data_IF_797797393493
#
_entry.id   IF_797797393493
#
_cell.length_a   1.000
_cell.length_b   1.000
_cell.length_c   1.000
_cell.angle_alpha   90.00
_cell.angle_beta   90.00
_cell.angle_gamma   90.00
#
_symmetry.space_group_name_H-M   'P 1'
#
loop_
_entity.id
_entity.type
_entity.pdbx_description
1 polymer ?
#
# COMPACT_ATOMS: atom_id res chain seq x y z
N UNK A 1 -10.51 -5.09 10.10
CA UNK A 1 -9.97 -6.52 9.47
C UNK A 1 -11.22 -7.50 9.23
N UNK A 2 -11.13 -8.29 7.57
CA UNK A 2 -11.78 -9.53 7.30
C UNK A 2 -11.57 -10.53 8.10
N UNK A 3 -12.73 -11.15 8.64
CA UNK A 3 -13.46 -12.55 9.28
C UNK A 3 -13.19 -13.43 8.46
N UNK A 4 -13.70 -13.49 7.61
CA UNK A 4 -14.97 -14.40 6.71
C UNK A 4 -13.72 -15.56 6.14
N UNK A 5 -12.64 -15.17 5.21
CA UNK A 5 -11.80 -15.64 4.87
C UNK A 5 -10.44 -15.48 5.00
N UNK A 6 -9.36 -16.58 5.40
CA UNK A 6 -8.25 -16.20 5.07
C UNK A 6 -7.54 -14.98 4.41
N UNK A 7 -7.14 -14.16 5.18
CA UNK A 7 -6.81 -12.84 4.51
C UNK A 7 -5.56 -12.04 5.35
N UNK A 8 -4.84 -11.03 5.18
CA UNK A 8 -3.77 -10.29 4.68
C UNK A 8 -3.95 -8.66 4.60
N UNK A 9 -3.84 -7.83 5.53
CA UNK A 9 -3.57 -6.43 5.04
C UNK A 9 -2.31 -5.54 5.44
N UNK A 10 -1.78 -5.13 4.04
CA UNK A 10 -0.56 -4.70 4.01
C UNK A 10 -0.66 -3.17 4.62
N UNK A 11 -0.05 -2.33 5.30
CA UNK A 11 0.05 -1.12 5.49
C UNK A 11 1.17 0.04 4.62
N UNK A 12 1.24 0.41 3.48
CA UNK A 12 2.13 1.18 2.65
C UNK A 12 2.63 2.81 3.34
N UNK A 13 3.89 2.74 3.88
CA UNK A 13 4.03 3.71 4.95
C UNK A 13 3.89 5.07 3.85
N UNK A 14 3.51 6.20 3.89
CA UNK A 14 2.78 7.12 2.66
C UNK A 14 4.02 8.18 2.73
N UNK A 15 4.57 8.46 3.83
CA UNK A 15 5.75 9.59 3.59
C UNK A 15 6.19 9.82 4.83
N UNK A 16 7.54 10.89 4.89
CA UNK A 16 8.27 10.76 6.26
C UNK A 16 8.01 12.26 6.12
N UNK A 17 8.30 13.15 7.20
CA UNK A 17 8.03 14.32 7.70
C UNK A 17 8.50 15.58 6.60
N UNK A 18 7.45 16.19 6.45
CA UNK A 18 7.64 17.35 5.58
C UNK A 18 7.32 16.78 4.08
N UNK A 19 6.80 15.77 3.94
CA UNK A 19 6.96 14.89 2.44
C UNK A 19 5.57 15.09 2.06
N UNK A 20 4.86 14.54 0.94
CA UNK A 20 3.55 14.20 0.89
C UNK A 20 3.16 13.01 1.56
N UNK A 21 2.23 12.82 2.12
CA UNK A 21 1.88 11.69 3.11
C UNK A 21 2.07 11.75 4.28
N UNK A 22 2.50 12.91 4.79
CA UNK A 22 3.27 12.71 6.36
C UNK A 22 2.40 13.17 7.37
N UNK A 23 1.22 13.61 6.68
CA UNK A 23 -0.04 13.77 7.77
C UNK A 23 -0.80 12.89 8.05
N UNK A 24 -1.71 12.48 9.21
CA UNK A 24 -2.87 11.43 9.23
C UNK A 24 -3.66 11.82 8.22
N UNK A 25 -4.78 11.05 7.93
CA UNK A 25 -5.37 10.84 7.14
C UNK A 25 -6.50 12.04 7.90
N UNK A 26 -7.66 11.88 6.65
CA UNK A 26 -8.59 13.39 7.69
C UNK A 26 -8.39 14.94 7.75
N UNK A 27 -6.86 15.24 7.73
CA UNK A 27 -6.35 16.84 7.81
C UNK A 27 -6.77 17.31 6.34
N UNK A 28 -7.03 18.26 6.65
CA UNK A 28 -7.65 19.04 5.06
C UNK A 28 -6.22 19.16 4.45
N UNK A 29 -5.24 19.43 4.50
CA UNK A 29 -4.11 19.11 3.99
C UNK A 29 -3.38 17.58 3.95
N UNK A 30 -3.93 16.99 3.49
CA UNK A 30 -3.62 15.36 3.53
C UNK A 30 -2.79 15.32 2.16
N UNK A 31 -1.70 15.38 1.53
CA UNK A 31 -1.84 14.84 0.19
C UNK A 31 -0.93 13.90 -0.02
N UNK A 32 -1.79 12.77 -0.99
CA UNK A 32 -1.58 11.46 -1.33
C UNK A 32 0.08 11.38 -1.73
N UNK A 33 0.88 10.64 -1.26
CA UNK A 33 1.95 10.22 -2.43
C UNK A 33 2.28 9.64 -3.62
N UNK A 34 1.79 9.99 -4.25
CA UNK A 34 1.91 9.17 -5.97
C UNK A 34 2.60 8.21 -6.21
N UNK A 35 4.02 8.86 -5.67
CA UNK A 35 5.36 7.71 -5.86
C UNK A 35 4.96 6.27 -5.50
N UNK A 36 4.06 6.10 -4.34
CA UNK A 36 3.76 4.93 -4.08
C UNK A 36 2.95 4.02 -5.12
N UNK A 37 2.27 4.14 -5.50
CA UNK A 37 1.22 3.62 -6.33
C UNK A 37 1.73 2.81 -7.40
N UNK A 38 3.07 2.80 -8.18
CA UNK A 38 4.05 1.93 -8.84
C UNK A 38 4.96 0.94 -8.00
N UNK A 39 5.39 1.58 -7.04
CA UNK A 39 5.61 0.52 -5.78
C UNK A 39 5.06 -0.24 -5.01
N UNK A 40 3.65 -0.19 -5.02
CA UNK A 40 2.87 -0.90 -4.36
C UNK A 40 2.17 -1.88 -5.31
N UNK A 41 1.90 -2.12 -6.59
CA UNK A 41 1.53 -2.34 -7.92
C UNK A 41 2.76 -3.34 -7.99
N UNK A 42 3.95 -2.58 -7.95
CA UNK A 42 5.01 -3.75 -8.14
C UNK A 42 5.11 -4.73 -6.87
N UNK A 43 4.62 -4.59 -5.83
CA UNK A 43 5.21 -5.45 -4.79
C UNK A 43 3.67 -6.58 -5.04
N UNK A 44 2.25 -5.61 -5.21
CA UNK A 44 1.32 -7.04 -5.50
C UNK A 44 1.37 -7.88 -6.43
N UNK A 45 1.85 -7.38 -7.87
CA UNK A 45 2.30 -8.15 -8.79
C UNK A 45 3.27 -9.33 -8.64
N UNK A 46 4.61 -8.96 -7.84
CA UNK A 46 5.69 -9.80 -7.13
C UNK A 46 4.92 -10.90 -6.37
N UNK A 47 3.70 -10.27 -5.70
CA UNK A 47 3.57 -11.34 -4.29
C UNK A 47 2.71 -12.36 -5.12
N UNK A 48 1.55 -12.01 -6.14
CA UNK A 48 0.86 -12.89 -6.44
C UNK A 48 1.86 -13.40 -7.46
N UNK A 49 2.91 -13.41 -8.24
CA UNK A 49 3.44 -14.50 -9.01
C UNK A 49 4.25 -15.33 -7.98
N UNK A 50 4.74 -14.90 -7.29
CA UNK A 50 5.54 -15.83 -6.02
C UNK A 50 4.58 -17.33 -5.52
N UNK A 51 3.20 -16.66 -5.17
CA UNK A 51 2.31 -17.72 -4.33
C UNK A 51 0.90 -17.96 -5.66
N UNK A 52 1.42 -17.72 -6.93
CA UNK A 52 0.63 -19.18 -7.88
C UNK A 52 1.49 -19.68 -8.45
N UNK A 53 1.27 -20.76 -9.18
CA UNK A 53 2.32 -21.50 -10.04
C UNK A 53 2.58 -20.79 -11.52
N UNK A 54 3.66 -21.23 -11.82
CA UNK A 54 3.76 -20.89 -12.89
C UNK A 54 3.11 -22.10 -14.30
N UNK A 55 2.42 -21.44 -15.45
CA UNK A 55 2.11 -22.13 -16.52
C UNK A 55 3.42 -22.95 -17.04
#
# INVERSE_FOLDING_TARGET
MQREVASCYILVVNGTKGEKGSVALHLPHYDFNDELLMVSVKFWVELVRDQLPSE
#
